data_IF_677323026347
#
_entry.id   IF_677323026347
#
_cell.length_a   1.000
_cell.length_b   1.000
_cell.length_c   1.000
_cell.angle_alpha   90.00
_cell.angle_beta   90.00
_cell.angle_gamma   90.00
#
_symmetry.space_group_name_H-M   'P 1'
#
loop_
_entity.id
_entity.type
_entity.pdbx_description
1 polymer ?
#
# COMPACT_ATOMS: atom_id res chain seq x y z
N UNK A 1 -87.52 87.87 -29.75
CA UNK A 1 -87.45 88.63 -31.15
C UNK A 1 -87.08 88.26 -31.80
N UNK A 2 -86.94 87.61 -33.12
CA UNK A 2 -87.04 87.82 -34.79
C UNK A 2 -86.45 88.59 -35.37
N UNK A 3 -85.24 88.64 -35.46
CA UNK A 3 -84.68 89.42 -37.05
C UNK A 3 -84.13 88.57 -38.23
N UNK A 4 -84.84 88.29 -39.35
CA UNK A 4 -84.23 87.35 -40.59
C UNK A 4 -83.19 87.72 -41.27
N UNK A 5 -82.96 86.88 -41.63
CA UNK A 5 -81.78 86.89 -42.81
C UNK A 5 -82.17 87.65 -44.49
N UNK A 6 -81.43 87.60 -45.16
CA UNK A 6 -81.16 88.08 -46.84
C UNK A 6 -79.85 87.80 -46.93
N UNK A 7 -79.58 86.85 -47.62
CA UNK A 7 -79.83 86.26 -49.36
C UNK A 7 -79.52 87.23 -51.09
N UNK A 8 -78.38 86.65 -51.08
CA UNK A 8 -77.85 86.95 -52.47
C UNK A 8 -76.69 85.94 -52.70
N UNK A 9 -77.71 84.83 -52.54
CA UNK A 9 -77.63 83.95 -53.82
C UNK A 9 -76.23 83.23 -54.37
N UNK A 10 -76.36 81.38 -54.15
CA UNK A 10 -77.00 80.53 -55.06
C UNK A 10 -77.16 80.99 -56.60
N UNK A 11 -75.86 80.06 -56.83
CA UNK A 11 -75.55 79.74 -58.09
C UNK A 11 -74.74 78.53 -58.08
N UNK A 12 -75.45 77.06 -57.71
CA UNK A 12 -75.21 75.81 -58.23
C UNK A 12 -74.33 74.89 -57.98
N UNK A 13 -74.60 74.07 -57.27
CA UNK A 13 -74.54 72.23 -56.83
C UNK A 13 -74.52 71.78 -55.08
N UNK A 14 -75.66 71.43 -54.77
CA UNK A 14 -76.36 70.61 -53.76
C UNK A 14 -75.04 69.31 -53.81
N UNK A 15 -74.54 68.94 -53.09
CA UNK A 15 -75.10 67.95 -51.52
C UNK A 15 -74.54 68.53 -50.37
N UNK A 16 -75.44 67.68 -49.24
CA UNK A 16 -75.58 68.10 -47.89
C UNK A 16 -74.52 67.75 -47.29
N UNK A 17 -73.35 68.20 -46.16
CA UNK A 17 -73.25 67.72 -44.61
C UNK A 17 -72.50 67.09 -44.45
N UNK A 18 -71.00 66.65 -44.07
CA UNK A 18 -71.04 66.20 -42.72
C UNK A 18 -69.60 66.43 -42.50
N UNK A 19 -69.32 67.02 -40.64
CA UNK A 19 -68.46 67.60 -40.28
C UNK A 19 -67.37 67.26 -40.24
N UNK A 20 -66.14 66.79 -40.79
CA UNK A 20 -64.73 66.32 -41.04
C UNK A 20 -63.99 66.56 -40.09
N UNK A 21 -63.64 65.48 -38.91
CA UNK A 21 -62.65 65.71 -37.79
C UNK A 21 -61.59 65.66 -38.10
N UNK A 22 -61.06 67.20 -37.36
CA UNK A 22 -59.29 67.40 -37.28
C UNK A 22 -58.74 66.18 -36.67
N UNK A 23 -57.43 65.88 -36.70
CA UNK A 23 -56.99 64.34 -36.51
C UNK A 23 -56.10 63.93 -35.51
N UNK A 24 -56.35 64.62 -33.99
CA UNK A 24 -55.79 63.67 -33.59
C UNK A 24 -55.75 62.63 -32.82
N UNK A 25 -56.97 61.69 -32.98
CA UNK A 25 -58.01 60.15 -32.32
C UNK A 25 -56.42 59.60 -33.51
N UNK A 26 -56.55 59.63 -34.69
CA UNK A 26 -55.68 58.44 -35.23
C UNK A 26 -54.41 58.31 -35.03
N UNK A 27 -53.53 59.85 -34.85
CA UNK A 27 -52.28 59.51 -34.35
C UNK A 27 -51.60 59.44 -32.58
N UNK A 28 -53.42 59.40 -31.86
CA UNK A 28 -52.82 58.30 -30.54
C UNK A 28 -53.40 57.15 -30.58
N UNK A 29 -54.51 56.69 -31.83
CA UNK A 29 -54.61 55.06 -31.97
C UNK A 29 -53.11 54.27 -32.40
N UNK A 30 -52.60 55.27 -33.12
CA UNK A 30 -51.45 54.42 -33.98
C UNK A 30 -49.74 54.48 -32.99
N UNK A 31 -50.03 55.44 -32.00
CA UNK A 31 -48.99 55.40 -31.12
C UNK A 31 -49.20 54.42 -29.76
N UNK A 32 -50.51 54.26 -29.30
CA UNK A 32 -50.55 53.09 -28.86
C UNK A 32 -50.89 52.26 -28.90
N UNK A 33 -51.02 51.68 -30.61
CA UNK A 33 -50.54 50.54 -30.89
C UNK A 33 -48.95 49.93 -30.71
N UNK A 34 -48.29 50.90 -31.37
CA UNK A 34 -46.88 51.03 -31.67
C UNK A 34 -45.92 50.68 -30.03
N UNK A 35 -47.06 51.49 -29.07
CA UNK A 35 -46.86 51.48 -27.40
C UNK A 35 -46.92 49.94 -27.34
N UNK A 36 -48.03 49.11 -27.69
CA UNK A 36 -48.54 47.74 -26.83
C UNK A 36 -47.36 46.57 -27.90
N UNK A 37 -47.07 47.17 -29.16
CA UNK A 37 -46.42 45.93 -29.88
C UNK A 37 -45.15 46.16 -29.60
N UNK A 38 -43.86 47.43 -28.80
CA UNK A 38 -42.89 47.41 -27.90
C UNK A 38 -43.35 47.34 -27.02
N UNK A 39 -44.35 47.01 -26.22
CA UNK A 39 -44.41 46.14 -24.66
C UNK A 39 -44.67 44.52 -24.72
N UNK A 40 -45.16 44.56 -26.02
CA UNK A 40 -45.30 42.82 -26.52
C UNK A 40 -43.81 42.63 -26.65
N UNK A 41 -43.15 42.69 -27.36
CA UNK A 41 -41.48 42.84 -27.69
C UNK A 41 -40.93 42.79 -26.48
N UNK A 42 -41.02 43.15 -25.37
CA UNK A 42 -40.76 43.51 -23.95
C UNK A 42 -40.72 42.27 -23.27
N UNK A 43 -42.12 41.99 -22.97
CA UNK A 43 -42.71 40.73 -22.48
C UNK A 43 -42.07 39.43 -23.26
N UNK A 44 -41.79 39.52 -24.64
CA UNK A 44 -41.37 38.38 -25.22
C UNK A 44 -39.76 38.16 -24.46
N UNK A 45 -38.95 39.24 -24.56
CA UNK A 45 -37.57 39.15 -24.36
C UNK A 45 -37.53 39.29 -22.96
N UNK A 46 -38.02 39.04 -22.38
CA UNK A 46 -38.56 39.01 -20.61
C UNK A 46 -38.56 37.72 -20.24
N UNK A 47 -39.20 37.11 -21.16
CA UNK A 47 -39.82 35.52 -21.04
C UNK A 47 -38.56 34.73 -21.61
N UNK A 48 -38.21 35.42 -22.66
CA UNK A 48 -36.42 34.41 -23.36
C UNK A 48 -35.41 34.52 -22.45
N UNK A 49 -34.97 35.66 -21.50
CA UNK A 49 -33.97 36.14 -20.21
C UNK A 49 -34.39 34.97 -19.86
N UNK A 50 -35.56 34.99 -19.19
CA UNK A 50 -36.30 34.07 -17.70
C UNK A 50 -36.02 32.30 -18.40
N UNK A 51 -35.89 32.45 -19.51
CA UNK A 51 -35.50 30.77 -19.94
C UNK A 51 -34.81 30.62 -20.28
N UNK A 52 -33.79 31.35 -20.97
CA UNK A 52 -32.10 31.27 -21.06
C UNK A 52 -31.60 31.45 -19.14
N UNK A 53 -31.84 32.36 -18.61
CA UNK A 53 -31.32 32.26 -16.94
C UNK A 53 -31.53 31.08 -16.55
N UNK A 54 -32.82 30.36 -16.68
CA UNK A 54 -33.26 29.11 -16.05
C UNK A 54 -32.78 28.20 -16.63
N UNK A 55 -32.75 27.98 -17.69
CA UNK A 55 -32.10 26.83 -18.44
C UNK A 55 -30.18 27.03 -18.05
N UNK A 56 -29.89 28.28 -18.12
CA UNK A 56 -28.21 28.35 -17.23
C UNK A 56 -28.04 28.13 -15.84
N UNK A 57 -28.74 28.54 -14.92
CA UNK A 57 -29.28 28.10 -13.76
C UNK A 57 -29.35 26.62 -13.72
N UNK A 58 -30.20 25.68 -13.62
CA UNK A 58 -30.21 24.01 -14.24
C UNK A 58 -28.87 23.54 -14.62
N UNK A 59 -28.32 24.15 -15.51
CA UNK A 59 -26.91 23.50 -15.91
C UNK A 59 -25.52 24.05 -15.54
N UNK A 60 -25.74 24.85 -14.43
CA UNK A 60 -24.86 25.29 -13.72
C UNK A 60 -24.93 24.64 -12.35
N UNK A 61 -26.06 24.31 -11.68
CA UNK A 61 -26.32 23.43 -10.74
C UNK A 61 -26.11 22.06 -10.85
N UNK A 62 -26.67 21.70 -11.61
CA UNK A 62 -25.99 20.34 -12.22
C UNK A 62 -24.54 19.80 -12.62
N UNK A 63 -23.87 20.66 -12.78
CA UNK A 63 -22.42 20.69 -13.31
C UNK A 63 -22.06 20.72 -11.84
N UNK A 64 -21.82 21.46 -11.29
CA UNK A 64 -21.66 21.41 -9.65
C UNK A 64 -21.99 19.94 -8.92
N UNK A 65 -23.58 19.77 -8.86
CA UNK A 65 -23.68 18.49 -8.42
C UNK A 65 -22.88 17.12 -8.91
N UNK A 66 -22.62 17.10 -10.17
CA UNK A 66 -21.26 16.33 -10.64
C UNK A 66 -20.20 15.86 -10.21
N UNK A 67 -19.81 17.73 -9.87
CA UNK A 67 -18.10 17.55 -9.32
C UNK A 67 -18.51 17.79 -7.99
N UNK A 68 -19.27 17.43 -7.42
CA UNK A 68 -19.69 16.98 -5.67
C UNK A 68 -19.48 16.02 -5.57
N UNK A 69 -20.24 15.20 -6.64
CA UNK A 69 -20.29 13.45 -6.82
C UNK A 69 -18.97 13.14 -7.14
N UNK A 70 -18.01 13.45 -8.26
CA UNK A 70 -16.63 13.43 -7.91
C UNK A 70 -15.88 13.85 -6.77
N UNK A 71 -16.21 14.87 -6.52
CA UNK A 71 -15.33 15.04 -5.40
C UNK A 71 -15.36 13.58 -3.85
N UNK A 72 -16.69 13.28 -3.71
CA UNK A 72 -17.66 12.55 -3.00
C UNK A 72 -16.56 11.41 -3.07
N UNK A 73 -16.87 10.50 -4.23
CA UNK A 73 -15.82 9.80 -4.99
C UNK A 73 -14.82 9.44 -4.56
N UNK A 74 -14.21 10.49 -4.75
CA UNK A 74 -12.28 10.66 -4.65
C UNK A 74 -12.03 10.62 -3.35
N UNK A 75 -13.25 11.22 -2.45
CA UNK A 75 -12.67 10.97 -0.87
C UNK A 75 -13.00 9.81 -0.19
N UNK A 76 -13.87 8.93 -0.58
CA UNK A 76 -14.07 7.49 -0.36
C UNK A 76 -13.19 6.54 -1.08
N UNK A 77 -12.61 7.11 -2.01
CA UNK A 77 -10.90 6.72 -2.70
C UNK A 77 -9.99 6.70 -1.62
N UNK A 78 -10.02 7.67 -1.21
CA UNK A 78 -8.91 8.56 -0.15
C UNK A 78 -8.82 7.75 1.48
N UNK A 79 -10.58 7.37 1.68
CA UNK A 79 -10.63 6.52 3.19
C UNK A 79 -9.91 5.02 2.90
N UNK A 80 -10.93 4.10 1.88
CA UNK A 80 -10.41 3.06 1.53
C UNK A 80 -8.41 3.15 1.18
N UNK A 81 -7.58 3.85 0.83
CA UNK A 81 -6.45 3.81 0.90
C UNK A 81 -5.50 4.41 2.31
N UNK A 82 -6.24 5.07 3.19
CA UNK A 82 -5.96 5.81 4.18
C UNK A 82 -6.05 4.17 5.22
N UNK A 83 -7.17 3.80 5.38
CA UNK A 83 -7.72 2.27 6.18
C UNK A 83 -6.24 1.14 5.56
N UNK A 84 -6.14 1.04 4.40
CA UNK A 84 -5.23 0.12 4.17
C UNK A 84 -3.34 0.55 4.12
N UNK A 85 -3.33 1.56 4.16
CA UNK A 85 -1.89 2.35 5.24
C UNK A 85 -1.96 2.09 6.37
N UNK A 86 -3.11 2.29 7.09
CA UNK A 86 -3.26 2.53 8.85
C UNK A 86 -3.06 0.94 9.13
N UNK A 87 -3.77 -0.18 8.21
CA UNK A 87 -3.34 -1.96 8.53
C UNK A 87 -2.20 -2.27 8.38
N UNK A 88 -1.54 -1.71 7.51
CA UNK A 88 -0.01 -2.24 6.87
C UNK A 88 1.01 -1.88 7.86
N UNK A 89 0.87 -0.01 8.35
CA UNK A 89 1.19 0.29 9.46
C UNK A 89 1.26 -0.67 10.69
N UNK A 90 0.39 -1.28 11.19
CA UNK A 90 0.00 -2.18 12.08
C UNK A 90 0.82 -3.35 12.01
N UNK A 91 1.07 -3.76 10.81
CA UNK A 91 1.15 -4.92 10.42
C UNK A 91 2.90 -4.73 10.39
N UNK A 92 3.42 -3.81 10.49
CA UNK A 92 4.70 -3.63 10.59
C UNK A 92 5.15 -3.26 11.91
N UNK A 93 4.62 -2.31 12.39
CA UNK A 93 4.64 -2.36 13.69
C UNK A 93 4.69 -3.79 14.69
N UNK A 94 3.61 -4.99 14.11
CA UNK A 94 3.91 -5.92 14.80
C UNK A 94 4.91 -6.88 14.28
N UNK A 95 5.65 -6.57 12.98
CA UNK A 95 6.98 -7.32 13.25
C UNK A 95 7.85 -6.27 13.62
N UNK A 96 8.40 -5.36 13.91
CA UNK A 96 9.47 -4.47 14.35
C UNK A 96 9.00 -4.92 15.91
N UNK A 97 7.89 -5.11 16.52
CA UNK A 97 8.00 -5.76 17.78
C UNK A 97 8.40 -6.92 18.09
N UNK A 98 8.50 -7.67 17.36
CA UNK A 98 8.95 -8.89 16.74
C UNK A 98 10.41 -9.15 17.47
N UNK A 99 10.74 -8.19 16.56
CA UNK A 99 12.28 -7.91 16.37
C UNK A 99 13.27 -7.58 17.35
N UNK A 100 12.47 -6.67 18.27
CA UNK A 100 12.85 -6.48 19.49
C UNK A 100 12.47 -7.07 20.78
N UNK A 101 11.68 -7.69 20.72
CA UNK A 101 11.32 -9.03 21.53
C UNK A 101 12.53 -9.99 21.68
N UNK A 102 13.54 -10.02 20.97
CA UNK A 102 14.26 -11.37 20.81
C UNK A 102 14.05 -12.67 20.01
N UNK A 103 12.38 -12.34 19.24
CA UNK A 103 12.03 -13.59 18.76
C UNK A 103 11.95 -12.68 16.92
N UNK A 104 13.10 -11.89 16.69
CA UNK A 104 13.26 -11.45 15.47
C UNK A 104 13.40 -12.11 14.21
N UNK A 105 13.36 -11.43 13.25
CA UNK A 105 13.83 -12.06 11.73
C UNK A 105 15.11 -12.38 11.69
N UNK A 106 16.05 -10.98 12.46
CA UNK A 106 17.79 -10.90 12.49
C UNK A 106 18.31 -12.01 14.01
N UNK A 107 16.91 -12.51 14.76
CA UNK A 107 17.89 -13.36 15.75
C UNK A 107 17.76 -14.85 15.14
N UNK A 108 16.25 -15.16 14.33
CA UNK A 108 16.51 -16.38 13.08
C UNK A 108 17.86 -16.33 12.29
N UNK A 109 17.71 -15.06 11.54
CA UNK A 109 19.53 -15.40 10.68
C UNK A 109 20.32 -15.40 10.84
N UNK A 110 20.77 -15.35 12.42
CA UNK A 110 22.15 -14.99 13.40
C UNK A 110 21.94 -16.75 13.35
N UNK A 111 20.78 -17.27 14.12
CA UNK A 111 20.66 -18.76 14.93
C UNK A 111 20.54 -19.53 13.43
N UNK A 112 20.23 -19.18 12.37
CA UNK A 112 20.26 -20.21 11.32
C UNK A 112 21.86 -20.26 10.68
N UNK A 113 23.00 -18.90 10.39
CA UNK A 113 24.39 -18.69 10.74
C UNK A 113 25.11 -19.69 11.79
N UNK A 114 24.99 -19.54 12.46
CA UNK A 114 25.32 -20.20 13.94
C UNK A 114 25.09 -21.61 13.37
N UNK A 115 23.94 -22.28 13.01
CA UNK A 115 23.77 -23.80 12.87
C UNK A 115 24.57 -23.93 11.37
N UNK A 116 24.71 -23.23 10.42
CA UNK A 116 25.83 -23.56 9.59
C UNK A 116 27.26 -24.11 9.67
N UNK A 117 27.53 -22.87 10.63
CA UNK A 117 29.03 -22.66 10.84
C UNK A 117 29.10 -23.65 11.68
N UNK A 118 28.59 -24.42 12.81
CA UNK A 118 28.48 -25.56 13.53
C UNK A 118 28.73 -26.39 12.94
N UNK A 119 27.35 -26.95 11.72
CA UNK A 119 27.93 -28.00 10.80
C UNK A 119 28.72 -27.72 9.93
N UNK A 120 29.11 -26.94 9.62
CA UNK A 120 30.16 -26.61 8.07
C UNK A 120 31.78 -27.76 9.32
N UNK A 121 31.83 -26.94 10.37
CA UNK A 121 32.99 -27.27 11.47
C UNK A 121 33.14 -28.68 12.13
N UNK A 122 31.71 -29.35 12.31
CA UNK A 122 31.59 -30.82 12.42
C UNK A 122 31.92 -31.66 11.63
N UNK A 123 31.29 -31.13 10.10
CA UNK A 123 31.53 -32.10 8.50
C UNK A 123 33.10 -31.75 8.55
N UNK A 124 34.00 -30.54 8.75
CA UNK A 124 35.14 -29.98 8.21
C UNK A 124 36.29 -31.34 9.45
N UNK A 125 35.89 -32.02 10.65
CA UNK A 125 36.14 -32.73 11.74
C UNK A 125 35.97 -34.34 11.36
N UNK A 126 34.40 -34.33 10.59
CA UNK A 126 34.22 -35.90 10.23
C UNK A 126 35.37 -36.01 8.70
N UNK A 127 35.37 -35.34 7.89
CA UNK A 127 36.30 -35.66 6.62
C UNK A 127 37.81 -35.44 7.46
N UNK A 128 38.49 -35.58 8.16
CA UNK A 128 39.52 -34.93 8.62
C UNK A 128 39.75 -36.78 9.52
N UNK A 129 38.63 -37.44 10.22
CA UNK A 129 38.55 -38.40 10.84
C UNK A 129 38.38 -39.42 9.40
N UNK A 130 37.88 -39.33 8.34
CA UNK A 130 37.93 -40.18 7.03
C UNK A 130 39.36 -39.79 6.96
N UNK A 131 39.71 -39.05 6.37
CA UNK A 131 40.79 -39.11 5.41
C UNK A 131 42.30 -39.86 6.81
N UNK A 132 42.08 -39.67 7.88
CA UNK A 132 42.84 -40.76 8.79
C UNK A 132 42.96 -41.83 8.92
N UNK A 133 41.23 -42.39 8.94
CA UNK A 133 40.79 -43.88 8.45
C UNK A 133 41.37 -44.37 7.34
N UNK A 134 41.03 -43.81 6.20
CA UNK A 134 42.32 -44.17 4.85
C UNK A 134 43.38 -44.09 4.87
N UNK A 135 44.03 -43.29 5.27
CA UNK A 135 45.79 -43.07 5.79
C UNK A 135 45.92 -44.56 6.48
N UNK A 136 45.09 -44.88 7.67
CA UNK A 136 45.80 -45.78 8.28
C UNK A 136 45.30 -47.64 7.82
N UNK A 137 44.34 -47.35 7.12
CA UNK A 137 43.87 -48.43 6.22
C UNK A 137 44.31 -48.99 4.99
N UNK A 138 45.27 -47.82 4.44
CA UNK A 138 46.22 -48.28 3.21
C UNK A 138 47.62 -48.21 3.78
N UNK A 139 47.76 -47.97 4.99
CA UNK A 139 49.28 -48.28 5.84
C UNK A 139 49.09 -50.12 5.87
N UNK A 140 48.35 -50.50 6.61
CA UNK A 140 47.85 -51.46 7.30
C UNK A 140 47.39 -52.77 5.86
N UNK A 141 46.93 -51.89 4.50
CA UNK A 141 47.05 -52.86 3.59
C UNK A 141 48.26 -53.33 3.33
N UNK A 142 49.40 -52.45 3.19
CA UNK A 142 50.52 -53.04 2.51
C UNK A 142 51.37 -53.79 3.87
N UNK A 143 51.00 -53.63 4.71
CA UNK A 143 51.68 -54.39 5.78
C UNK A 143 50.88 -55.95 5.57
N UNK A 144 49.77 -55.82 5.89
CA UNK A 144 49.24 -57.12 5.87
C UNK A 144 49.21 -58.35 4.41
N UNK A 145 49.64 -59.57 4.66
CA UNK A 145 49.86 -60.52 3.85
C UNK A 145 48.51 -61.31 3.67
N UNK A 146 47.92 -61.43 4.47
CA UNK A 146 46.61 -62.62 4.32
C UNK A 146 45.43 -62.19 3.57
N UNK A 147 45.10 -63.06 3.16
CA UNK A 147 44.16 -62.06 1.60
C UNK A 147 43.03 -61.97 2.45
N UNK A 148 42.31 -62.48 3.47
CA UNK A 148 41.44 -62.33 4.43
C UNK A 148 41.10 -61.07 4.53
N UNK A 149 42.62 -61.01 5.14
CA UNK A 149 43.35 -59.30 6.07
C UNK A 149 42.83 -58.02 4.97
N UNK A 150 43.70 -58.46 3.65
CA UNK A 150 43.39 -57.31 2.80
C UNK A 150 41.70 -57.14 1.72
N UNK A 151 41.21 -57.98 1.93
CA UNK A 151 39.72 -57.82 1.35
C UNK A 151 38.71 -56.97 2.57
N UNK A 152 38.84 -57.54 3.68
CA UNK A 152 38.74 -56.36 5.27
C UNK A 152 39.17 -55.68 4.94
N UNK A 153 39.89 -54.41 4.76
CA UNK A 153 40.68 -53.33 4.44
C UNK A 153 39.98 -52.94 3.45
N UNK A 154 40.17 -53.29 2.05
CA UNK A 154 39.51 -53.13 0.82
C UNK A 154 38.08 -52.48 1.05
N UNK A 155 36.94 -53.99 1.81
CA UNK A 155 35.98 -52.96 2.46
C UNK A 155 35.87 -51.47 3.03
N UNK A 156 36.64 -51.49 3.76
CA UNK A 156 36.66 -50.57 4.92
C UNK A 156 36.62 -49.07 4.15
N UNK A 157 38.21 -49.20 3.28
CA UNK A 157 38.41 -48.41 1.87
C UNK A 157 36.97 -47.57 1.44
N UNK A 158 36.15 -48.97 0.55
CA UNK A 158 35.77 -48.91 -0.17
C UNK A 158 33.93 -47.55 0.64
N UNK A 159 33.97 -47.81 2.36
CA UNK A 159 33.09 -46.99 3.16
C UNK A 159 33.71 -46.03 3.45
N UNK A 160 35.03 -45.75 3.22
CA UNK A 160 35.78 -44.59 3.01
C UNK A 160 34.97 -43.39 1.88
N UNK A 161 34.85 -44.08 0.77
CA UNK A 161 34.64 -43.15 -0.25
C UNK A 161 33.20 -43.23 -0.03
N UNK A 162 32.26 -44.25 0.16
CA UNK A 162 30.75 -43.48 0.20
C UNK A 162 30.24 -42.30 1.68
N UNK A 163 31.45 -42.54 2.67
CA UNK A 163 31.65 -41.43 3.73
C UNK A 163 31.84 -40.09 3.12
N UNK A 164 32.60 -39.88 2.38
CA UNK A 164 33.17 -38.69 1.35
C UNK A 164 31.84 -38.25 0.87
N UNK A 165 31.35 -39.17 -0.14
CA UNK A 165 30.13 -38.89 -1.27
C UNK A 165 29.08 -38.21 -0.31
N UNK A 166 28.85 -38.81 1.15
CA UNK A 166 27.28 -38.59 2.09
C UNK A 166 27.76 -37.03 2.54
N UNK A 167 29.07 -36.49 2.72
CA UNK A 167 29.56 -35.48 3.00
C UNK A 167 29.51 -34.68 1.95
N UNK A 168 29.44 -34.56 0.59
CA UNK A 168 28.98 -33.90 0.15
C UNK A 168 27.55 -33.26 -0.13
N UNK A 169 26.88 -33.54 0.52
CA UNK A 169 25.23 -33.38 0.61
C UNK A 169 25.33 -32.16 1.68
N UNK A 170 26.41 -32.06 2.55
CA UNK A 170 26.32 -30.96 3.60
C UNK A 170 26.50 -30.01 3.08
N UNK A 171 27.46 -28.97 1.92
CA UNK A 171 27.57 -28.12 0.95
C UNK A 171 26.35 -27.44 0.52
N UNK A 172 25.39 -28.55 -0.50
CA UNK A 172 24.17 -27.95 -0.62
C UNK A 172 23.25 -27.35 0.34
N UNK A 173 23.44 -28.22 1.47
CA UNK A 173 22.28 -27.59 2.39
C UNK A 173 22.41 -26.47 3.31
N UNK A 174 23.85 -26.09 3.20
CA UNK A 174 24.99 -24.70 4.06
C UNK A 174 24.03 -23.95 2.72
N UNK A 175 24.40 -24.19 1.59
CA UNK A 175 24.41 -22.69 0.64
C UNK A 175 22.74 -22.52 0.34
N UNK A 176 21.81 -23.26 0.77
CA UNK A 176 20.12 -23.07 0.92
C UNK A 176 19.85 -22.32 1.82
N UNK A 177 20.50 -22.77 3.12
CA UNK A 177 19.95 -22.12 4.36
C UNK A 177 20.79 -20.87 4.19
N UNK A 178 22.05 -20.25 3.81
CA UNK A 178 22.53 -19.29 3.39
C UNK A 178 22.01 -18.05 2.64
N UNK A 179 21.21 -18.83 1.52
CA UNK A 179 20.11 -18.25 0.61
C UNK A 179 18.56 -17.76 1.67
N UNK A 180 18.42 -18.82 2.17
CA UNK A 180 17.18 -17.85 3.35
C UNK A 180 17.61 -17.08 4.13
N UNK A 181 18.42 -17.18 5.00
CA UNK A 181 19.34 -16.11 5.77
C UNK A 181 19.25 -15.03 4.44
N UNK A 182 20.00 -14.72 3.71
CA UNK A 182 19.94 -13.25 2.45
C UNK A 182 18.53 -13.02 2.81
N UNK A 183 17.68 -13.47 2.05
CA UNK A 183 16.04 -13.42 2.43
C UNK A 183 15.91 -12.61 3.64
N UNK A 184 15.75 -13.52 4.81
CA UNK A 184 15.52 -13.03 5.69
C UNK A 184 16.07 -11.53 6.05
N UNK A 185 17.45 -10.93 5.95
CA UNK A 185 18.19 -9.86 5.91
C UNK A 185 18.09 -8.98 4.78
N UNK A 186 17.42 -9.39 3.95
CA UNK A 186 16.65 -8.79 2.75
C UNK A 186 15.38 -8.14 2.93
N UNK A 187 14.64 -8.47 3.73
CA UNK A 187 13.08 -8.51 3.91
C UNK A 187 13.46 -7.30 5.24
N UNK A 188 14.29 -7.83 6.26
CA UNK A 188 14.55 -6.47 7.38
C UNK A 188 15.17 -5.37 6.91
N UNK A 189 16.14 -5.37 5.82
CA UNK A 189 16.27 -3.93 5.13
C UNK A 189 15.42 -3.56 4.79
N UNK A 190 14.64 -3.85 4.29
CA UNK A 190 13.26 -3.38 3.50
C UNK A 190 12.37 -2.77 4.65
N UNK A 191 12.21 -3.66 5.93
CA UNK A 191 11.49 -3.17 6.81
C UNK A 191 11.77 -2.10 7.16
N UNK A 192 13.25 -1.56 7.65
CA UNK A 192 14.00 -0.41 8.05
C UNK A 192 13.45 0.40 7.10
N UNK A 193 13.74 0.51 5.72
CA UNK A 193 13.44 1.53 4.89
C UNK A 193 11.72 2.46 4.60
N UNK A 194 11.35 0.98 4.70
CA UNK A 194 9.51 1.30 5.11
C UNK A 194 9.53 2.08 6.48
N UNK A 195 10.21 1.62 7.62
CA UNK A 195 9.77 3.00 8.86
C UNK A 195 10.32 4.32 8.45
N UNK A 196 11.62 3.97 7.91
CA UNK A 196 12.28 5.42 7.43
C UNK A 196 11.13 6.73 6.24
N UNK A 197 11.15 5.77 5.18
CA UNK A 197 10.14 6.23 4.63
C UNK A 197 8.91 7.06 4.98
N UNK A 198 8.86 6.22 6.37
CA UNK A 198 7.06 7.16 6.76
C UNK A 198 7.50 7.91 8.05
N UNK A 199 8.90 8.42 7.95
CA UNK A 199 9.23 9.65 9.10
C UNK A 199 10.13 9.19 10.25
N UNK A 200 10.08 7.39 10.46
CA UNK A 200 10.90 6.76 11.56
C UNK A 200 9.76 6.37 12.51
N UNK A 201 10.73 5.70 13.40
CA UNK A 201 10.20 4.62 14.51
C UNK A 201 9.05 5.70 15.25
N UNK A 202 8.98 6.73 15.36
CA UNK A 202 8.18 8.09 16.24
C UNK A 202 6.86 8.08 15.56
N UNK A 203 6.39 7.61 13.98
CA UNK A 203 5.35 7.52 13.41
C UNK A 203 4.62 5.97 14.09
N UNK A 204 5.15 5.35 14.64
CA UNK A 204 5.01 4.32 15.36
C UNK A 204 4.69 3.74 16.34
N UNK A 205 5.21 4.87 17.23
CA UNK A 205 5.19 4.49 18.56
C UNK A 205 3.96 4.35 19.13
N UNK A 206 2.73 5.16 18.78
CA UNK A 206 1.59 4.68 19.39
C UNK A 206 0.75 3.86 18.81
N UNK A 207 1.22 2.98 17.78
CA UNK A 207 1.24 2.01 17.61
C UNK A 207 2.15 0.68 17.99
N UNK A 208 3.53 0.34 18.65
CA UNK A 208 4.19 -0.09 19.10
C UNK A 208 3.84 -0.11 20.63
N UNK A 209 3.66 0.61 21.07
CA UNK A 209 3.22 0.54 22.36
C UNK A 209 3.91 1.01 23.46
N UNK A 210 4.08 1.66 24.57
CA UNK A 210 4.77 1.89 25.47
C UNK A 210 5.25 0.69 26.61
N UNK A 211 4.92 -0.29 26.56
CA UNK A 211 5.16 -1.40 26.94
C UNK A 211 6.05 -1.80 26.38
N UNK A 212 7.59 -2.17 26.46
CA UNK A 212 8.46 -3.31 26.16
C UNK A 212 7.96 -4.56 26.85
N UNK A 213 8.74 -5.89 26.45
CA UNK A 213 7.50 -6.79 26.69
C UNK A 213 7.95 -7.16 28.20
N UNK A 214 6.71 -7.89 28.92
CA UNK A 214 6.99 -8.73 29.71
C UNK A 214 7.11 -10.20 28.96
N UNK A 215 8.34 -10.52 28.66
CA UNK A 215 8.67 -11.87 28.62
C UNK A 215 7.45 -13.22 29.83
N UNK A 216 6.66 -13.63 28.82
CA UNK A 216 5.56 -14.22 29.35
C UNK A 216 6.53 -15.53 29.65
N UNK A 217 6.97 -16.04 31.19
CA UNK A 217 7.64 -16.74 31.34
C UNK A 217 7.00 -18.07 31.96
N UNK A 218 5.78 -18.13 31.47
CA UNK A 218 4.84 -19.15 30.79
C UNK A 218 4.59 -19.92 29.42
N UNK A 219 4.85 -19.18 28.90
CA UNK A 219 4.88 -19.20 27.28
C UNK A 219 6.11 -20.34 27.23
N UNK A 220 5.93 -22.08 27.03
CA UNK A 220 7.17 -22.80 26.89
C UNK A 220 7.99 -22.54 25.53
N UNK A 221 7.55 -21.55 24.33
CA UNK A 221 8.25 -21.61 23.36
C UNK A 221 9.02 -20.89 23.57
N UNK A 222 8.95 -20.13 24.87
CA UNK A 222 10.06 -18.49 24.92
C UNK A 222 11.17 -19.43 26.03
N UNK A 223 11.22 -20.35 26.44
CA UNK A 223 12.12 -21.31 27.33
C UNK A 223 13.04 -22.34 25.67
N UNK A 224 12.85 -22.23 24.69
CA UNK A 224 13.58 -22.92 23.26
C UNK A 224 14.53 -21.73 23.04
N UNK A 225 15.16 -21.68 24.09
CA UNK A 225 16.78 -20.54 22.63
C UNK A 225 17.31 -21.47 21.92
N UNK A 226 17.35 -21.01 20.83
CA UNK A 226 17.99 -21.03 19.72
C UNK A 226 19.86 -21.32 19.73
N UNK A 227 20.61 -21.83 18.96
CA UNK A 227 21.70 -21.80 19.88
C UNK A 227 22.57 -20.71 19.74
N UNK A 228 23.56 -20.58 20.51
CA UNK A 228 23.97 -19.51 21.25
C UNK A 228 24.24 -18.51 19.87
N UNK A 229 24.19 -17.40 20.17
CA UNK A 229 24.83 -16.39 19.36
C UNK A 229 26.23 -15.48 20.20
N UNK A 230 27.30 -15.11 19.62
CA UNK A 230 28.12 -14.11 20.25
C UNK A 230 27.93 -12.93 21.20
N UNK A 231 27.87 -12.90 22.40
CA UNK A 231 27.70 -11.95 23.31
C UNK A 231 26.18 -12.28 23.58
N UNK A 232 24.85 -13.14 23.53
CA UNK A 232 24.26 -13.60 24.18
C UNK A 232 24.24 -13.78 25.67
N UNK A 233 23.32 -13.27 26.65
CA UNK A 233 23.63 -12.98 28.17
C UNK A 233 22.77 -14.52 28.82
N UNK A 234 22.71 -15.33 29.61
CA UNK A 234 22.01 -16.01 30.35
C UNK A 234 22.07 -17.61 29.31
N UNK A 235 23.01 -18.12 28.74
CA UNK A 235 23.15 -19.29 28.74
C UNK A 235 24.43 -19.76 29.49
N UNK A 236 24.11 -20.79 30.16
CA UNK A 236 24.89 -21.57 30.96
C UNK A 236 26.11 -22.33 29.92
N UNK A 237 27.32 -22.24 30.56
CA UNK A 237 28.60 -22.87 30.34
C UNK A 237 28.63 -23.93 30.20
N UNK A 238 29.91 -24.77 30.38
CA UNK A 238 30.41 -26.00 30.54
C UNK A 238 30.68 -25.90 32.24
N UNK A 239 31.52 -24.23 31.83
CA UNK A 239 32.04 -24.57 33.25
C UNK A 239 30.94 -24.06 34.67
N UNK A 240 29.87 -23.74 34.05
CA UNK A 240 28.69 -23.14 35.07
C UNK A 240 27.83 -24.68 34.95
N UNK A 241 27.69 -25.60 34.42
CA UNK A 241 27.40 -26.77 34.52
C UNK A 241 28.21 -27.70 35.61
N UNK A 242 29.79 -27.60 35.31
CA UNK A 242 30.64 -28.31 35.79
C UNK A 242 30.86 -27.56 37.02
N UNK A 243 30.58 -26.91 37.56
CA UNK A 243 30.43 -26.26 38.83
C UNK A 243 29.21 -26.48 39.83
N UNK A 244 28.00 -26.97 38.94
CA UNK A 244 26.60 -27.19 39.16
C UNK A 244 26.72 -29.21 39.95
N UNK A 245 27.73 -29.65 39.71
CA UNK A 245 28.30 -30.87 40.16
C UNK A 245 29.41 -31.29 40.89
N UNK A 246 30.55 -30.39 41.43
CA UNK A 246 31.54 -30.34 42.23
C UNK A 246 31.00 -29.21 43.30
#
# INVERSE_FOLDING_TARGET
MTTKRYRIEDSLGLAASAPTPAPEAAVASEAVALNNTRLEEILSAIQDLRRVTQTSTVETVEACRRELSEAFAMRSELDIMKDAITRTKQEIATLYRSENTGKGMRRVAGELDAVVDSTEQATSTILGAIEEIETNASMLRAMTTTMAGRENIDAILERVVVAFEACNFQDLTGQRINKIVGVLKFIEEHLDRMIDAWGGLDTFSELLGVNGGKIDIEDENSLLNGPKLDGDAGHVDQGDIDALFD
#
